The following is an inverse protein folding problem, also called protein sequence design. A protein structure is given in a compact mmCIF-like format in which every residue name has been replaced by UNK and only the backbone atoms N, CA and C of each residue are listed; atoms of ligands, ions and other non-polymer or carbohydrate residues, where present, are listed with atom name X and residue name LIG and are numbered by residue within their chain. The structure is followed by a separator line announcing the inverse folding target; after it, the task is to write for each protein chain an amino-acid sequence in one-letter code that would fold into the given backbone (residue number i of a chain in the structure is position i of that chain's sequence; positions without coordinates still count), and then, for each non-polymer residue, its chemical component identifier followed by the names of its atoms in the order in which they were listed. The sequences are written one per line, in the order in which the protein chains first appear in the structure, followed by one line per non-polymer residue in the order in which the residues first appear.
data_IF_444177276274
#
_entry.id   IF_444177276274
#
_cell.length_a   1.000
_cell.length_b   1.000
_cell.length_c   1.000
_cell.angle_alpha   90.00
_cell.angle_beta   90.00
_cell.angle_gamma   90.00
#
_symmetry.space_group_name_H-M   'P 1'
#
loop_
_entity.id
_entity.type
_entity.pdbx_description
1 polymer ?
#
# COMPACT_ATOMS: atom_id res chain seq x y z
N UNK A 1 -12.06 47.72 5.21
CA UNK A 1 -13.00 47.12 5.17
C UNK A 1 -13.13 45.96 3.49
N UNK A 2 -13.26 45.52 3.43
CA UNK A 2 -13.52 44.04 3.94
C UNK A 2 -12.78 42.34 3.07
N UNK A 3 -12.16 41.86 3.64
CA UNK A 3 -12.12 40.12 3.29
C UNK A 3 -12.16 40.06 1.40
N UNK A 4 -11.00 39.30 0.85
CA UNK A 4 -11.02 38.05 1.04
C UNK A 4 -9.92 37.36 0.16
N UNK A 5 -8.96 36.28 0.85
CA UNK A 5 -8.25 35.73 0.86
C UNK A 5 -8.29 34.34 0.15
N UNK A 6 -8.61 34.45 -1.62
CA UNK A 6 -8.37 33.27 -2.31
C UNK A 6 -7.51 31.93 -2.00
N UNK A 7 -8.00 31.72 -1.60
CA UNK A 7 -6.89 29.98 -1.94
C UNK A 7 -5.76 29.64 -2.19
N UNK A 8 -4.87 29.35 -0.94
CA UNK A 8 -3.55 28.25 -1.65
C UNK A 8 -4.13 27.74 -2.73
N UNK A 9 -3.07 27.96 -3.70
CA UNK A 9 -2.65 26.13 -4.72
C UNK A 9 -1.71 25.34 -3.75
N UNK A 10 -2.47 24.19 -4.32
CA UNK A 10 -1.73 22.61 -3.76
C UNK A 10 -0.15 23.02 -4.11
N UNK A 11 0.95 22.59 -2.75
CA UNK A 11 2.22 22.78 -2.78
C UNK A 11 2.74 21.68 -3.77
N UNK A 12 3.75 22.58 -4.21
CA UNK A 12 4.73 21.91 -5.38
C UNK A 12 5.08 20.12 -5.26
N UNK A 13 4.95 19.75 -6.33
CA UNK A 13 4.94 18.31 -6.68
C UNK A 13 6.51 17.37 -5.42
N UNK A 14 7.21 18.43 -5.31
CA UNK A 14 8.35 17.44 -5.20
C UNK A 14 8.39 16.48 -3.82
N UNK A 15 7.49 16.52 -2.98
CA UNK A 15 7.40 15.42 -1.67
C UNK A 15 6.48 14.86 -2.36
N UNK A 16 5.75 14.12 -3.28
CA UNK A 16 4.81 13.54 -3.75
C UNK A 16 6.08 12.51 -4.21
N UNK A 17 6.95 12.94 -5.40
CA UNK A 17 7.38 11.98 -5.60
C UNK A 17 8.59 11.16 -4.91
N UNK A 18 8.71 11.33 -3.88
CA UNK A 18 9.39 10.69 -2.85
C UNK A 18 8.81 9.33 -2.19
N UNK A 19 7.45 9.41 -2.00
CA UNK A 19 6.43 8.25 -1.48
C UNK A 19 5.75 7.70 -2.47
N UNK A 20 5.85 8.09 -3.52
CA UNK A 20 5.45 7.12 -4.73
C UNK A 20 6.18 6.34 -5.22
N UNK A 21 7.51 6.56 -5.29
CA UNK A 21 9.13 5.98 -5.60
C UNK A 21 9.12 4.36 -4.32
N UNK A 22 9.09 4.54 -3.22
CA UNK A 22 8.98 3.94 -1.99
C UNK A 22 7.68 2.56 -2.55
N UNK A 23 6.61 3.27 -3.30
CA UNK A 23 5.30 2.55 -2.99
C UNK A 23 5.74 1.68 -4.09
N UNK A 24 6.34 2.06 -5.27
CA UNK A 24 6.46 1.35 -6.70
C UNK A 24 7.59 0.43 -5.59
N UNK A 25 8.31 0.65 -5.21
CA UNK A 25 9.58 -0.29 -4.50
C UNK A 25 9.12 -1.50 -3.84
N UNK A 26 7.65 -1.11 -2.56
CA UNK A 26 7.16 -1.66 -2.05
C UNK A 26 6.83 -2.95 -2.85
N UNK A 27 6.15 -2.56 -3.89
CA UNK A 27 5.12 -3.37 -4.47
C UNK A 27 5.97 -4.04 -5.83
N UNK A 28 7.48 -3.75 -5.97
CA UNK A 28 8.13 -3.99 -6.78
C UNK A 28 8.88 -6.21 -6.05
N UNK A 29 9.04 -5.53 -4.61
CA UNK A 29 9.24 -6.62 -4.04
C UNK A 29 8.60 -7.56 -3.73
N UNK A 30 7.61 -6.92 -2.98
CA UNK A 30 6.45 -8.43 -2.74
C UNK A 30 6.19 -9.14 -3.91
N UNK A 31 5.82 -8.28 -5.27
CA UNK A 31 5.49 -9.20 -6.48
C UNK A 31 6.67 -10.24 -7.13
N UNK A 32 8.10 -9.93 -6.58
CA UNK A 32 8.89 -10.82 -6.71
C UNK A 32 8.79 -12.46 -5.83
N UNK A 33 7.88 -11.81 -4.84
CA UNK A 33 7.93 -13.03 -3.88
C UNK A 33 6.64 -14.29 -4.53
N UNK A 34 5.57 -13.12 -4.88
CA UNK A 34 4.82 -13.72 -5.13
C UNK A 34 3.77 -13.74 -6.30
N UNK A 35 3.62 -15.32 -7.12
CA UNK A 35 2.84 -14.50 -8.57
C UNK A 35 1.43 -14.85 -8.84
N UNK A 36 0.68 -14.12 -9.06
CA UNK A 36 -0.87 -13.88 -9.62
C UNK A 36 -1.81 -14.06 -8.29
N UNK A 37 -0.88 -12.74 -7.47
CA UNK A 37 -1.70 -12.38 -6.49
C UNK A 37 -1.73 -10.64 -6.54
N UNK A 38 -1.93 -9.98 -7.88
CA UNK A 38 -1.63 -8.81 -8.05
C UNK A 38 -2.95 -7.79 -7.32
N UNK A 39 -4.21 -8.56 -7.25
CA UNK A 39 -5.35 -7.74 -6.70
C UNK A 39 -4.92 -7.96 -5.10
N UNK A 40 -5.28 -8.89 -4.93
CA UNK A 40 -4.89 -9.20 -2.94
C UNK A 40 -3.92 -7.92 -2.62
N UNK A 41 -2.85 -8.21 -3.11
CA UNK A 41 -1.35 -7.12 -2.86
C UNK A 41 -2.22 -5.61 -3.17
N UNK A 42 -2.74 -5.09 -3.88
CA UNK A 42 -3.27 -3.96 -3.62
C UNK A 42 -4.14 -3.80 -2.60
N UNK A 43 -5.03 -4.54 -2.61
CA UNK A 43 -6.00 -4.44 -1.68
C UNK A 43 -5.67 -4.45 -0.17
N UNK A 44 -4.76 -5.03 0.41
CA UNK A 44 -3.68 -5.85 1.37
C UNK A 44 -2.88 -3.77 1.54
N UNK A 45 -2.62 -3.18 0.65
CA UNK A 45 -1.65 -1.89 0.66
C UNK A 45 -2.83 -0.92 1.05
N UNK A 46 -3.57 -0.63 -0.08
CA UNK A 46 -4.87 0.14 0.26
C UNK A 46 -5.60 0.23 1.82
N UNK A 47 -5.70 -0.83 2.71
CA UNK A 47 -5.98 -1.18 3.99
C UNK A 47 -4.95 -0.90 5.08
N UNK A 48 -3.91 -0.89 4.45
CA UNK A 48 -2.26 -0.53 5.21
C UNK A 48 -2.37 0.98 5.49
N UNK A 49 -2.47 1.30 4.17
CA UNK A 49 -2.54 2.82 3.85
C UNK A 49 -3.81 3.64 5.05
N UNK A 50 -4.72 2.99 4.50
CA UNK A 50 -6.27 3.56 5.12
C UNK A 50 -5.99 3.12 7.04
N UNK A 51 -4.63 2.55 6.85
CA UNK A 51 -5.06 2.21 8.36
C UNK A 51 -7.03 1.38 8.75
N UNK A 52 -6.80 0.59 7.79
CA UNK A 52 -7.86 -0.78 7.70
C UNK A 52 -7.90 -1.44 8.12
N UNK A 53 -8.67 -2.70 8.41
CA UNK A 53 -8.71 -4.06 8.72
C UNK A 53 -9.43 -4.93 7.36
N UNK A 54 -8.51 -6.46 6.86
CA UNK A 54 -9.09 -6.83 6.06
C UNK A 54 -9.08 -8.20 6.65
N UNK A 55 -10.13 -9.22 6.38
CA UNK A 55 -10.74 -10.48 6.33
C UNK A 55 -10.62 -11.13 5.01
N UNK A 56 -9.30 -11.97 5.33
CA UNK A 56 -9.28 -12.99 3.75
C UNK A 56 -9.76 -14.25 4.12
N UNK A 57 -10.68 -14.33 3.00
CA UNK A 57 -11.55 -15.96 3.30
C UNK A 57 -11.02 -16.38 1.49
N UNK A 58 -11.81 -17.50 1.53
CA UNK A 58 -12.10 -18.39 0.56
C UNK A 58 -10.97 -19.80 0.88
N UNK A 59 -10.82 -20.66 -0.27
CA UNK A 59 -10.26 -21.92 -0.32
C UNK A 59 -8.65 -22.26 0.43
N UNK A 60 -8.23 -23.27 1.03
CA UNK A 60 -7.04 -23.48 1.22
C UNK A 60 -6.57 -23.34 -0.28
N UNK A 61 -4.95 -22.99 0.02
CA UNK A 61 -3.96 -23.50 -1.14
C UNK A 61 -3.84 -22.64 -1.69
N UNK A 62 -4.46 -21.18 -1.70
CA UNK A 62 -4.27 -19.91 -2.52
C UNK A 62 -3.33 -19.02 -2.20
N UNK A 63 -1.90 -19.45 -1.54
CA UNK A 63 -0.83 -18.27 -1.28
C UNK A 63 -1.47 -17.43 -0.24
N UNK A 64 -2.87 -17.06 0.10
CA UNK A 64 -2.91 -15.64 1.06
C UNK A 64 -2.21 -16.00 2.15
N UNK A 65 -1.60 -16.61 2.84
CA UNK A 65 -0.87 -16.53 4.24
C UNK A 65 0.32 -16.05 3.34
N UNK A 66 0.98 -16.80 2.70
CA UNK A 66 2.19 -16.11 2.14
C UNK A 66 2.28 -14.77 1.49
N UNK A 67 1.48 -14.49 1.09
CA UNK A 67 1.28 -12.93 0.46
C UNK A 67 1.15 -11.81 1.60
N UNK A 68 0.25 -12.17 2.63
CA UNK A 68 0.59 -11.65 3.66
C UNK A 68 1.73 -11.43 4.71
N UNK A 69 2.20 -12.98 4.63
CA UNK A 69 3.64 -12.56 5.30
C UNK A 69 5.39 -11.88 4.10
N UNK A 70 4.75 -11.99 2.88
CA UNK A 70 5.90 -11.40 2.20
C UNK A 70 5.35 -9.91 1.90
N UNK A 71 4.48 -9.47 2.11
CA UNK A 71 3.96 -7.74 2.23
C UNK A 71 4.53 -7.33 3.99
N UNK A 72 4.27 -7.77 4.91
CA UNK A 72 4.79 -7.93 6.16
C UNK A 72 6.48 -7.73 6.39
N UNK A 73 7.18 -8.89 5.55
CA UNK A 73 8.45 -8.85 5.33
C UNK A 73 8.87 -7.58 4.43
N UNK A 74 8.47 -7.00 4.03
CA UNK A 74 8.58 -5.86 3.02
C UNK A 74 8.79 -4.38 3.69
N UNK A 75 7.18 -4.54 3.93
CA UNK A 75 7.02 -2.90 4.89
C UNK A 75 8.12 -3.32 6.42
N UNK A 76 8.21 -4.03 6.67
CA UNK A 76 9.51 -4.05 8.14
C UNK A 76 7.84 -4.25 9.22
N UNK A 77 6.88 -4.91 8.71
CA UNK A 77 5.52 -5.48 9.79
C UNK A 77 6.12 -6.85 10.21
N UNK A 78 5.06 -7.84 10.86
CA UNK A 78 5.56 -8.71 11.72
C UNK A 78 3.93 -9.32 11.18
N UNK A 79 4.07 -10.72 10.44
CA UNK A 79 2.91 -11.90 10.48
C UNK A 79 3.31 -12.95 11.26
N UNK A 80 2.62 -13.69 11.78
CA UNK A 80 2.82 -14.61 12.89
C UNK A 80 1.76 -16.01 11.80
#
# INVERSE_FOLDING_TARGET
MTTRSFRQLPRPLGETSHSLNVLEHVLFEVKRLIVGQDHLLERLLVALLARGHVLLEGVPGLAKTMTVRALAQVVGGTFG
#
